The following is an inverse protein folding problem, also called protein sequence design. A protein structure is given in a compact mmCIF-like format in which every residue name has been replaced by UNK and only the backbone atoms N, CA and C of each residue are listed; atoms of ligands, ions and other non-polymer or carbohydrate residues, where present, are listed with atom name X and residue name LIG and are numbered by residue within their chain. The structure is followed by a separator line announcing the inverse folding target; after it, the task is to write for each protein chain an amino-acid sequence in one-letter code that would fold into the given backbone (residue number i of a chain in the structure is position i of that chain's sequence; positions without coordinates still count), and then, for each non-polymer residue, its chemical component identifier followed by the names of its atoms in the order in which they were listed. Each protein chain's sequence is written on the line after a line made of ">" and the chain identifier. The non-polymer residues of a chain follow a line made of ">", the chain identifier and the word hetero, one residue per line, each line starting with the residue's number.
data_IF_288634654967
#
_entry.id   IF_288634654967
#
_cell.length_a   1.000
_cell.length_b   1.000
_cell.length_c   1.000
_cell.angle_alpha   90.00
_cell.angle_beta   90.00
_cell.angle_gamma   90.00
#
_symmetry.space_group_name_H-M   'P 1'
#
loop_
_entity.id
_entity.type
_entity.pdbx_description
1 polymer ?
#
# COMPACT_ATOMS: atom_id res chain seq x y z
N UNK A 1 26.61 7.69 33.41
CA UNK A 1 25.16 7.16 33.37
C UNK A 1 24.11 8.06 32.97
N UNK A 2 23.63 8.64 33.46
CA UNK A 2 22.56 9.51 33.05
C UNK A 2 22.26 9.90 32.14
N UNK A 3 23.26 11.06 30.99
CA UNK A 3 23.20 11.08 29.83
C UNK A 3 23.01 10.10 28.33
N UNK A 4 23.57 8.77 29.41
CA UNK A 4 22.88 7.73 28.14
C UNK A 4 21.91 6.73 28.26
N UNK A 5 21.62 7.07 29.55
CA UNK A 5 19.72 6.81 30.15
C UNK A 5 19.25 7.28 29.62
N UNK A 6 18.91 8.96 29.17
CA UNK A 6 18.36 9.76 28.92
C UNK A 6 18.11 9.89 27.31
N UNK A 7 19.51 9.43 26.38
CA UNK A 7 19.60 9.41 25.28
C UNK A 7 18.49 7.93 24.89
N UNK A 8 18.91 7.14 25.89
CA UNK A 8 17.96 6.24 25.07
C UNK A 8 16.36 6.15 25.68
N UNK A 9 16.35 6.68 26.81
CA UNK A 9 14.68 7.03 26.76
C UNK A 9 14.52 8.14 25.75
N UNK A 10 14.53 9.14 25.00
CA UNK A 10 14.28 9.68 23.66
C UNK A 10 14.51 9.30 22.68
N UNK A 11 15.17 8.19 22.48
CA UNK A 11 15.34 7.59 21.38
C UNK A 11 14.13 6.87 21.33
N UNK A 12 13.85 5.66 22.50
CA UNK A 12 12.32 4.92 22.89
C UNK A 12 11.33 5.09 22.24
N UNK A 13 11.02 6.37 22.90
CA UNK A 13 10.00 7.18 22.42
C UNK A 13 9.49 7.91 21.45
N UNK A 14 11.04 8.40 20.59
CA UNK A 14 10.61 8.35 19.18
C UNK A 14 10.24 7.18 18.24
N UNK A 15 10.44 5.97 18.39
CA UNK A 15 9.93 4.55 18.21
C UNK A 15 8.74 4.46 18.10
N UNK A 16 8.01 4.67 19.48
CA UNK A 16 6.89 4.32 19.87
C UNK A 16 6.26 5.22 19.02
N UNK A 17 6.38 6.64 19.28
CA UNK A 17 6.01 8.07 18.28
C UNK A 17 5.39 7.01 16.57
N UNK A 18 6.57 7.70 15.96
CA UNK A 18 6.54 6.44 14.32
C UNK A 18 5.83 5.42 14.54
N UNK A 19 5.54 4.49 15.56
CA UNK A 19 4.94 3.10 15.13
C UNK A 19 3.42 3.33 15.30
N UNK A 20 2.94 4.45 16.28
CA UNK A 20 1.95 4.64 16.40
C UNK A 20 1.07 5.41 15.12
N UNK A 21 1.85 6.13 14.05
CA UNK A 21 1.66 7.06 13.12
C UNK A 21 1.56 5.89 11.88
N UNK A 22 2.27 5.09 12.26
CA UNK A 22 2.26 3.91 11.20
C UNK A 22 1.21 2.95 11.56
N UNK A 23 0.85 2.52 12.26
CA UNK A 23 -0.06 1.75 12.90
C UNK A 23 -1.49 2.02 12.82
N UNK A 24 -2.12 3.45 12.82
CA UNK A 24 -3.09 4.37 12.18
C UNK A 24 -2.85 4.49 10.82
N UNK A 25 -1.99 4.95 10.50
CA UNK A 25 -2.04 5.19 9.00
C UNK A 25 -2.54 3.88 8.19
N UNK A 26 -2.10 2.52 8.75
CA UNK A 26 -1.89 1.47 8.12
C UNK A 26 -3.22 0.47 8.44
N UNK A 27 -4.06 1.21 9.40
CA UNK A 27 -5.32 0.45 10.10
C UNK A 27 -6.44 1.30 8.96
N UNK A 28 -6.05 2.81 9.15
CA UNK A 28 -7.16 3.96 8.35
C UNK A 28 -7.19 3.39 6.76
N UNK A 29 -6.39 3.37 6.20
CA UNK A 29 -6.08 2.33 4.72
C UNK A 29 -7.08 0.76 4.76
N UNK A 30 -6.89 -0.05 5.68
CA UNK A 30 -7.76 -1.31 5.58
C UNK A 30 -8.76 -1.15 6.30
N UNK A 31 -9.11 0.07 6.71
CA UNK A 31 -10.77 -0.26 7.89
C UNK A 31 -11.58 -0.02 6.63
N UNK A 32 -11.31 1.16 5.36
CA UNK A 32 -11.87 1.55 5.15
C UNK A 32 -12.34 0.49 3.81
N UNK A 33 -12.12 -0.29 3.40
CA UNK A 33 -11.95 -1.27 2.35
C UNK A 33 -13.02 -1.97 3.17
N UNK A 34 -13.34 -2.60 4.43
CA UNK A 34 -14.07 -3.37 4.87
C UNK A 34 -15.48 -2.73 4.98
N UNK A 35 -15.24 -1.53 5.65
CA UNK A 35 -16.73 -0.27 6.08
C UNK A 35 -17.24 0.33 3.92
N UNK A 36 -16.78 0.31 3.04
CA UNK A 36 -17.58 0.43 1.99
C UNK A 36 -18.42 0.34 1.56
N UNK A 37 -18.80 -1.27 1.59
CA UNK A 37 -20.37 -1.36 1.16
C UNK A 37 -21.75 -0.64 2.58
N UNK A 38 -20.95 -0.28 3.57
CA UNK A 38 -21.79 0.46 4.65
C UNK A 38 -22.09 1.67 4.29
N UNK A 39 -20.55 2.81 4.16
CA UNK A 39 -20.74 3.69 3.47
C UNK A 39 -21.42 4.04 1.90
N UNK A 40 -21.36 3.57 1.32
CA UNK A 40 -21.93 3.57 0.05
C UNK A 40 -23.28 3.92 0.43
N UNK A 41 -23.95 2.59 0.92
CA UNK A 41 -25.60 2.55 1.38
C UNK A 41 -25.95 3.68 2.29
N UNK A 42 -24.79 4.12 2.82
CA UNK A 42 -25.66 5.28 4.29
C UNK A 42 -25.74 6.44 3.26
N UNK A 43 -24.24 6.70 2.19
CA UNK A 43 -24.48 7.71 1.24
C UNK A 43 -25.25 7.87 0.13
N UNK A 44 -26.04 6.98 -0.15
CA UNK A 44 -26.90 6.58 -1.26
C UNK A 44 -26.34 6.72 -2.21
N UNK A 45 -24.87 5.94 -2.59
CA UNK A 45 -24.24 5.87 -3.75
C UNK A 45 -24.03 4.76 -4.24
N UNK A 46 -23.63 4.75 -5.72
CA UNK A 46 -23.24 3.34 -5.82
C UNK A 46 -22.29 2.97 -5.62
N UNK A 47 -22.15 2.01 -5.69
CA UNK A 47 -20.93 1.15 -5.54
C UNK A 47 -19.60 0.89 -5.68
N UNK A 48 -19.93 1.11 -7.34
CA UNK A 48 -18.41 1.36 -7.97
C UNK A 48 -18.31 2.80 -8.03
N UNK A 49 -18.89 3.55 -7.66
CA UNK A 49 -18.38 5.17 -7.48
C UNK A 49 -17.67 5.13 -5.71
N UNK A 50 -18.36 4.51 -5.60
CA UNK A 50 -17.82 4.97 -3.51
C UNK A 50 -16.71 3.69 -3.99
N UNK A 51 -16.13 3.07 -4.64
CA UNK A 51 -14.65 2.79 -5.02
C UNK A 51 -13.37 4.04 -5.13
N UNK A 52 -14.06 5.13 -5.48
CA UNK A 52 -13.75 6.42 -5.79
C UNK A 52 -13.29 6.90 -4.09
N UNK A 53 -13.70 6.44 -2.97
CA UNK A 53 -12.86 6.46 -1.55
C UNK A 53 -11.71 6.36 -1.27
N UNK A 54 -11.20 4.82 -2.26
CA UNK A 54 -10.22 4.15 -1.71
C UNK A 54 -9.15 4.83 -2.29
N UNK A 55 -9.43 4.59 -4.12
CA UNK A 55 -8.99 5.20 -4.89
C UNK A 55 -8.13 6.39 -5.24
N UNK A 56 -9.12 7.63 -4.61
CA UNK A 56 -8.91 9.00 -4.67
C UNK A 56 -7.51 9.02 -3.08
N UNK A 57 -7.62 8.43 -2.53
CA UNK A 57 -6.94 8.44 -1.47
C UNK A 57 -5.21 8.10 -1.77
N UNK A 58 -5.39 6.18 -2.76
CA UNK A 58 -4.36 5.36 -3.28
C UNK A 58 -3.56 6.63 -3.99
N UNK A 59 -4.45 7.02 -5.26
CA UNK A 59 -4.13 8.41 -5.86
C UNK A 59 -3.07 9.47 -5.99
N UNK A 60 -3.18 9.67 -4.43
CA UNK A 60 -2.82 11.37 -4.08
C UNK A 60 -1.52 10.91 -3.50
N UNK A 61 -1.77 9.54 -2.60
CA UNK A 61 -0.60 8.90 -2.01
C UNK A 61 0.50 8.53 -2.87
N UNK A 62 0.38 7.69 -3.55
CA UNK A 62 0.89 7.87 -5.31
C UNK A 62 1.79 8.60 -5.61
N UNK A 63 1.42 9.86 -6.20
CA UNK A 63 1.63 10.91 -7.17
C UNK A 63 2.67 11.88 -6.42
N UNK A 64 2.16 11.47 -4.78
CA UNK A 64 3.20 12.65 -3.92
C UNK A 64 4.14 12.04 -3.43
N UNK A 65 4.57 10.36 -2.94
CA UNK A 65 5.35 9.95 -2.35
C UNK A 65 6.79 9.87 -2.37
N UNK A 66 7.30 10.49 -3.91
CA UNK A 66 8.22 10.40 -4.36
C UNK A 66 8.67 12.02 -4.33
N UNK A 67 7.77 12.98 -4.86
CA UNK A 67 7.89 14.30 -4.42
C UNK A 67 8.41 14.82 -2.92
N UNK A 68 7.27 14.31 -1.94
CA UNK A 68 7.51 14.49 -0.54
C UNK A 68 9.24 13.49 0.00
N UNK A 69 9.56 12.56 -0.81
CA UNK A 69 10.64 11.95 -0.10
C UNK A 69 11.96 13.05 -0.15
N UNK A 70 11.52 13.65 -1.53
CA UNK A 70 12.91 14.28 -2.17
C UNK A 70 12.42 15.54 -1.64
N UNK A 71 11.24 16.30 -1.36
CA UNK A 71 11.50 17.00 -0.31
C UNK A 71 11.97 16.98 1.36
N UNK A 72 11.89 16.16 2.11
CA UNK A 72 12.04 15.52 3.21
C UNK A 72 13.62 15.80 2.91
N UNK A 73 14.03 15.15 1.77
CA UNK A 73 16.24 15.35 2.12
C UNK A 73 16.29 16.88 2.01
N UNK A 74 15.56 18.12 1.60
CA UNK A 74 15.92 19.64 1.83
C UNK A 74 15.46 20.06 2.50
N UNK A 75 14.04 20.11 3.28
CA UNK A 75 13.67 21.05 4.39
C UNK A 75 13.49 19.80 5.77
N UNK A 76 14.37 19.00 5.93
CA UNK A 76 14.60 17.99 6.72
C UNK A 76 13.15 17.23 6.95
N UNK A 77 13.37 15.78 7.20
CA UNK A 77 12.58 14.28 7.37
C UNK A 77 11.12 14.85 8.74
N UNK A 78 11.91 15.24 9.45
CA UNK A 78 11.11 15.67 10.64
C UNK A 78 10.17 16.68 10.47
N UNK A 79 10.02 17.60 9.83
CA UNK A 79 9.13 18.74 9.05
C UNK A 79 8.15 18.27 8.52
N UNK A 80 8.51 17.63 7.41
CA UNK A 80 7.20 16.29 6.13
C UNK A 80 6.92 15.78 7.07
N UNK A 81 7.24 15.28 8.25
CA UNK A 81 6.54 14.19 8.56
C UNK A 81 5.41 14.74 9.83
N UNK A 82 5.81 15.90 10.64
CA UNK A 82 4.76 16.11 11.25
C UNK A 82 3.98 17.10 10.67
N UNK A 83 4.39 17.82 9.82
CA UNK A 83 3.25 18.91 8.49
C UNK A 83 2.23 17.48 7.76
N UNK A 84 2.68 16.24 7.55
CA UNK A 84 2.22 15.15 6.94
C UNK A 84 1.01 14.65 8.02
N UNK A 85 1.22 14.57 9.08
CA UNK A 85 0.37 14.01 10.02
C UNK A 85 -0.37 14.87 10.78
N UNK A 86 -0.46 16.33 10.31
CA UNK A 86 -1.27 17.00 10.92
C UNK A 86 -2.22 17.24 9.72
N UNK A 87 -1.87 16.86 8.25
CA UNK A 87 -2.89 17.11 7.70
C UNK A 87 -3.69 15.72 7.46
N UNK A 88 -2.95 15.11 7.45
CA UNK A 88 -3.98 13.48 7.74
C UNK A 88 -4.86 13.65 8.92
N UNK A 89 -4.51 14.38 9.98
CA UNK A 89 -5.27 14.70 11.40
C UNK A 89 -6.90 15.47 10.85
N UNK A 90 -6.51 16.28 10.29
CA UNK A 90 -7.44 17.34 9.62
C UNK A 90 -8.29 16.87 8.62
N UNK A 91 -7.64 16.05 7.72
CA UNK A 91 -8.39 15.76 6.55
C UNK A 91 -9.34 14.47 7.41
N UNK A 92 -8.91 13.52 8.07
CA UNK A 92 -9.67 13.01 8.48
C UNK A 92 -10.64 13.08 9.83
N UNK A 93 -10.38 14.60 10.29
CA UNK A 93 -11.62 14.93 10.73
C UNK A 93 -12.72 15.38 9.52
N UNK A 94 -12.48 15.80 8.37
CA UNK A 94 -13.43 16.16 7.63
C UNK A 94 -14.12 14.63 6.66
N UNK A 95 -12.89 13.54 6.69
CA UNK A 95 -13.94 12.31 6.43
C UNK A 95 -14.66 12.43 7.56
N UNK A 96 -14.68 12.36 8.79
CA UNK A 96 -15.78 11.87 9.53
C UNK A 96 -16.98 13.29 9.72
N UNK A 97 -16.85 14.49 9.11
CA UNK A 97 -18.11 15.33 8.98
C UNK A 97 -18.67 15.03 7.58
N UNK A 98 -18.15 14.61 6.62
CA UNK A 98 -18.39 14.21 5.15
C UNK A 98 -20.45 13.97 5.04
N UNK A 99 -20.78 14.53 4.62
CA UNK A 99 -22.11 14.20 4.49
C UNK A 99 -22.60 13.97 2.73
N UNK A 100 -21.68 14.06 1.92
CA UNK A 100 -21.54 13.54 0.36
C UNK A 100 -20.65 12.52 0.08
N UNK A 101 -20.56 11.99 -0.94
CA UNK A 101 -19.77 10.93 -1.68
C UNK A 101 -18.73 11.84 -2.16
N UNK A 102 -19.02 13.19 -2.94
CA UNK A 102 -17.84 13.86 -3.62
C UNK A 102 -17.09 14.82 -2.27
N UNK A 103 -17.58 15.30 -0.80
CA UNK A 103 -16.61 15.68 0.04
C UNK A 103 -16.29 14.75 0.60
N UNK A 104 -16.72 13.60 0.75
CA UNK A 104 -15.68 12.12 1.64
C UNK A 104 -14.37 12.01 0.27
N UNK A 105 -14.16 11.90 -0.85
CA UNK A 105 -13.75 11.55 -1.64
C UNK A 105 -12.61 12.72 -1.65
N UNK A 106 -13.24 13.92 -1.95
CA UNK A 106 -12.15 15.44 -1.78
C UNK A 106 -11.17 15.03 -0.48
N UNK A 107 -12.12 14.71 1.17
CA UNK A 107 -11.37 14.50 2.34
C UNK A 107 -10.17 13.74 2.26
N UNK A 108 -10.86 12.31 1.55
CA UNK A 108 -9.70 11.16 1.64
C UNK A 108 -8.36 11.30 0.55
N UNK A 109 -8.56 12.53 -1.00
CA UNK A 109 -7.45 12.58 -1.31
C UNK A 109 -6.64 13.87 -0.65
N UNK A 110 -7.28 14.69 0.10
CA UNK A 110 -6.44 15.39 1.72
C UNK A 110 -5.82 14.34 2.42
N UNK A 111 -6.40 13.67 2.61
CA UNK A 111 -5.89 12.46 3.61
C UNK A 111 -4.69 11.72 3.21
N UNK A 112 -4.70 11.14 2.13
CA UNK A 112 -3.90 10.85 1.07
C UNK A 112 -2.51 11.51 0.96
N UNK A 113 -2.17 12.96 0.91
CA UNK A 113 -1.50 13.68 0.67
C UNK A 113 -0.38 13.91 2.01
N UNK A 114 -1.52 13.06 3.25
CA UNK A 114 -0.67 13.64 4.92
C UNK A 114 0.09 12.07 5.13
N UNK A 115 -0.79 11.22 4.17
CA UNK A 115 -0.35 9.70 4.62
C UNK A 115 1.03 9.53 3.27
N UNK A 116 1.33 9.99 2.24
CA UNK A 116 2.36 10.18 1.44
C UNK A 116 3.56 11.06 2.06
N UNK A 117 3.27 12.26 2.86
CA UNK A 117 4.24 12.68 3.32
C UNK A 117 4.87 11.66 4.82
N UNK A 118 3.85 11.26 5.34
CA UNK A 118 4.09 10.16 6.54
C UNK A 118 5.14 8.69 5.98
N UNK A 119 4.75 8.56 5.26
CA UNK A 119 5.45 7.30 4.49
C UNK A 119 6.38 7.07 3.55
N UNK A 120 6.50 8.76 3.10
CA UNK A 120 7.69 9.02 1.95
C UNK A 120 9.24 9.16 3.18
N UNK A 121 8.99 9.02 3.96
CA UNK A 121 10.16 9.61 5.33
C UNK A 121 10.16 8.93 6.27
N UNK A 122 9.27 7.83 6.52
CA UNK A 122 9.15 6.72 7.80
C UNK A 122 10.55 6.14 7.96
N UNK A 123 10.72 5.33 6.56
CA UNK A 123 12.56 4.24 6.73
C UNK A 123 13.26 5.23 6.77
N UNK A 124 13.48 6.59 6.21
CA UNK A 124 14.62 7.47 6.67
C UNK A 124 14.90 7.96 8.37
N UNK A 125 13.61 8.26 9.04
CA UNK A 125 13.38 8.43 10.19
C UNK A 125 14.13 7.61 10.92
N UNK A 126 13.61 6.03 10.71
CA UNK A 126 13.86 4.97 11.29
C UNK A 126 15.36 4.73 11.18
N UNK A 127 16.16 4.88 10.25
CA UNK A 127 17.70 5.39 9.64
C UNK A 127 18.55 6.61 10.85
N UNK A 128 17.46 7.34 11.08
CA UNK A 128 18.42 8.35 12.10
C UNK A 128 18.63 7.48 13.47
N UNK A 129 16.94 6.78 13.92
CA UNK A 129 16.73 6.45 15.26
C UNK A 129 17.52 5.30 15.48
N UNK A 130 17.95 4.53 14.95
CA UNK A 130 18.21 3.04 15.01
C UNK A 130 19.80 3.27 14.95
N UNK A 131 20.52 2.35 15.75
CA UNK A 131 22.40 2.89 15.38
C UNK A 131 22.82 1.63 14.02
N UNK A 132 23.47 2.04 13.48
CA UNK A 132 23.09 0.88 12.01
C UNK A 132 23.54 -0.19 12.35
N UNK A 133 24.03 -0.85 13.35
CA UNK A 133 24.30 -2.12 13.41
C UNK A 133 23.18 -3.03 13.87
N UNK A 134 22.03 -2.02 14.49
CA UNK A 134 20.38 -2.83 14.52
C UNK A 134 19.31 -2.02 13.42
N UNK A 135 19.61 -1.37 12.67
CA UNK A 135 18.72 -0.91 11.37
C UNK A 135 17.87 -2.01 10.95
N UNK A 136 18.40 -3.21 10.84
CA UNK A 136 17.75 -4.65 9.96
C UNK A 136 16.66 -4.65 11.43
N UNK A 137 16.91 -4.76 12.17
CA UNK A 137 15.87 -4.76 13.44
C UNK A 137 14.64 -3.40 13.45
N UNK A 138 14.92 -2.41 13.37
CA UNK A 138 14.31 -1.27 13.32
C UNK A 138 13.28 -1.48 12.04
N UNK A 139 14.02 -1.78 10.85
CA UNK A 139 13.00 -2.24 9.94
C UNK A 139 12.05 -3.23 10.28
N UNK A 140 12.49 -4.26 10.40
CA UNK A 140 11.63 -5.15 10.55
C UNK A 140 10.95 -5.26 11.82
N UNK A 141 10.88 -4.26 12.36
CA UNK A 141 9.85 -3.86 13.58
C UNK A 141 8.80 -3.28 13.34
N UNK A 142 8.94 -2.66 12.03
CA UNK A 142 8.62 -1.28 11.28
C UNK A 142 7.40 -2.45 10.66
N UNK A 143 8.20 -3.43 9.63
CA UNK A 143 7.08 -4.36 9.17
C UNK A 143 6.15 -5.21 9.94
N UNK A 144 6.58 -5.55 11.48
CA UNK A 144 5.53 -5.94 12.08
C UNK A 144 4.30 -5.23 11.94
N UNK A 145 4.87 -3.98 12.82
CA UNK A 145 3.46 -3.28 12.98
C UNK A 145 2.62 -2.77 11.63
N UNK A 146 3.13 -2.91 10.59
CA UNK A 146 1.98 -2.68 9.60
C UNK A 146 1.72 -4.35 8.97
N UNK A 147 2.49 -5.15 8.93
CA UNK A 147 1.44 -6.59 8.97
C UNK A 147 0.95 -7.13 10.40
N UNK A 148 0.88 -6.33 11.42
CA UNK A 148 -0.35 -6.56 12.84
C UNK A 148 -1.55 -5.95 12.57
N UNK A 149 -1.25 -4.37 11.88
CA UNK A 149 -2.05 -3.69 11.79
C UNK A 149 -3.07 -3.90 10.72
N UNK A 150 -2.23 -4.37 9.70
CA UNK A 150 -3.45 -4.65 8.39
C UNK A 150 -4.33 -6.16 9.06
N UNK A 151 -3.64 -6.72 10.12
CA UNK A 151 -4.57 -8.30 10.67
C UNK A 151 -5.75 -7.70 11.14
N UNK A 152 -5.37 -6.74 12.01
CA UNK A 152 -6.60 -6.18 13.43
C UNK A 152 -7.63 -5.04 12.14
N UNK A 153 -7.26 -4.67 11.34
CA UNK A 153 -8.05 -3.49 11.01
C UNK A 153 -9.48 -3.86 10.24
N UNK A 154 -9.94 -5.40 9.34
CA UNK A 154 -10.98 -5.56 9.83
C UNK A 154 -12.01 -5.67 10.89
N UNK A 155 -11.26 -6.38 11.83
CA UNK A 155 -11.86 -6.26 13.27
C UNK A 155 -12.58 -5.35 14.24
N UNK A 156 -11.31 -4.25 14.21
CA UNK A 156 -11.40 -3.01 14.39
C UNK A 156 -12.87 -2.54 13.48
N UNK A 157 -12.84 -2.27 12.20
CA UNK A 157 -14.21 -1.88 11.74
C UNK A 157 -15.17 -2.26 11.46
N UNK A 158 -15.15 -4.04 11.56
CA UNK A 158 -16.31 -4.57 12.15
C UNK A 158 -16.96 -4.40 13.83
N UNK A 159 -15.83 -4.20 14.76
CA UNK A 159 -16.13 -3.81 16.44
C UNK A 159 -17.00 -2.03 16.17
N UNK A 160 -16.24 -1.17 15.36
CA UNK A 160 -17.23 0.12 15.13
C UNK A 160 -18.23 -0.08 14.57
N UNK A 161 -18.36 -0.30 13.61
CA UNK A 161 -19.82 -1.18 13.11
C UNK A 161 -20.96 -1.36 13.88
N UNK A 162 -20.46 -2.01 14.51
CA UNK A 162 -21.50 -2.66 15.30
C UNK A 162 -22.05 -1.89 16.11
N UNK A 163 -21.42 -0.94 16.84
CA UNK A 163 -21.81 0.20 17.95
C UNK A 163 -22.26 1.30 17.24
N UNK A 164 -21.33 1.91 16.52
CA UNK A 164 -21.41 3.29 15.83
C UNK A 164 -21.68 3.10 14.60
N UNK A 165 -21.78 4.46 13.98
CA UNK A 165 -21.66 4.87 12.51
C UNK A 165 -20.78 4.50 12.10
N UNK A 166 -20.41 4.79 10.50
CA UNK A 166 -18.94 5.01 10.05
C UNK A 166 -18.35 6.17 9.94
N UNK A 167 -19.09 7.16 10.54
CA UNK A 167 -17.93 8.48 10.24
C UNK A 167 -17.12 7.88 12.03
N UNK A 168 -16.84 7.00 12.51
CA UNK A 168 -16.17 7.21 13.85
C UNK A 168 -14.94 6.29 13.19
N UNK A 169 -14.90 5.16 12.13
CA UNK A 169 -13.57 4.98 11.33
C UNK A 169 -12.72 5.89 11.18
N UNK A 170 -13.03 7.47 11.39
CA UNK A 170 -11.81 8.54 10.63
C UNK A 170 -12.33 9.04 11.80
N UNK A 171 -12.87 9.04 12.95
CA UNK A 171 -12.95 9.86 14.44
C UNK A 171 -12.03 9.23 15.01
N UNK A 172 -11.46 8.17 15.30
CA UNK A 172 -10.54 7.67 15.95
C UNK A 172 -9.59 7.58 15.67
N UNK A 173 -8.96 8.13 14.62
CA UNK A 173 -7.20 8.24 14.36
C UNK A 173 -7.16 9.77 14.77
N UNK A 174 -8.43 10.80 15.64
CA UNK A 174 -7.85 12.20 15.98
C UNK A 174 -7.26 11.79 17.59
N UNK A 175 -7.82 11.01 18.37
CA UNK A 175 -6.88 11.12 20.06
C UNK A 175 -5.73 10.52 19.58
N UNK A 176 -5.40 9.18 18.48
CA UNK A 176 -4.58 8.68 18.70
C UNK A 176 -3.40 9.74 17.75
N UNK A 177 -4.12 9.86 17.00
CA UNK A 177 -3.18 11.28 16.30
C UNK A 177 -2.29 12.17 16.50
N UNK A 178 -3.66 13.22 17.65
CA UNK A 178 -3.20 14.14 17.99
C UNK A 178 -1.78 13.79 19.41
N UNK A 179 -2.38 12.48 20.00
CA UNK A 179 -1.16 11.95 21.35
C UNK A 179 0.79 11.94 20.02
N UNK A 180 0.34 11.00 18.67
CA UNK A 180 1.28 10.95 18.27
C UNK A 180 2.26 12.20 17.96
N UNK A 181 1.27 13.38 17.43
CA UNK A 181 1.73 14.53 17.11
C UNK A 181 2.47 15.27 17.76
N UNK A 182 2.13 15.00 19.39
CA UNK A 182 2.60 15.53 20.21
C UNK A 182 3.97 14.72 20.54
N UNK A 183 3.79 13.74 20.98
CA UNK A 183 4.88 12.69 20.98
C UNK A 183 5.79 13.00 19.81
N UNK A 184 5.52 12.69 18.36
CA UNK A 184 6.97 13.21 17.48
C UNK A 184 7.23 14.77 17.42
N UNK A 185 6.05 15.88 18.14
CA UNK A 185 6.97 17.34 17.98
C UNK A 185 7.85 17.08 19.00
N UNK A 186 7.77 16.60 19.99
CA UNK A 186 8.76 16.32 21.44
C UNK A 186 9.98 15.45 21.01
N UNK A 187 10.11 14.35 20.83
CA UNK A 187 10.66 13.09 20.69
C UNK A 187 11.61 12.92 19.28
N UNK A 188 10.87 13.49 18.10
CA UNK A 188 11.73 13.24 17.02
C UNK A 188 13.08 14.10 17.09
N UNK A 189 14.04 13.05 16.21
CA UNK A 189 15.37 13.89 16.45
C UNK A 189 15.41 15.22 15.21
N UNK A 190 15.93 16.33 16.01
CA UNK A 190 15.83 17.77 14.97
C UNK A 190 17.46 17.59 14.06
N UNK A 191 17.13 17.33 13.11
CA UNK A 191 18.36 16.82 11.71
C UNK A 191 19.08 18.42 12.13
N UNK A 192 20.38 17.93 12.29
CA UNK A 192 21.65 19.02 12.03
C UNK A 192 21.37 18.66 10.90
N UNK A 193 21.67 19.86 10.45
CA UNK A 193 21.62 20.68 9.17
C UNK A 193 23.18 20.38 9.03
N UNK A 194 24.03 19.45 8.36
CA UNK A 194 25.07 19.31 7.79
C UNK A 194 25.68 20.45 7.17
N UNK A 195 25.98 21.68 7.43
CA UNK A 195 26.69 23.29 6.78
C UNK A 195 27.63 22.84 5.53
N UNK A 196 27.75 21.59 5.03
CA UNK A 196 28.89 20.62 4.55
C UNK A 196 28.23 20.24 3.17
N UNK A 197 26.75 20.22 3.43
CA UNK A 197 26.45 19.23 2.02
C UNK A 197 25.92 20.34 1.22
N UNK A 198 25.99 20.35 0.24
CA UNK A 198 25.52 21.38 -0.62
C UNK A 198 24.42 21.27 -0.81
N UNK A 199 23.61 22.47 -0.36
CA UNK A 199 22.29 22.92 -0.13
C UNK A 199 21.64 22.12 -2.12
N UNK A 200 21.73 21.21 -2.30
CA UNK A 200 20.42 20.87 -3.35
C UNK A 200 19.24 21.19 -3.47
N UNK A 201 19.19 22.51 -4.30
CA UNK A 201 17.46 23.00 -4.29
C UNK A 201 16.76 22.07 -4.82
N UNK A 202 15.61 22.11 -4.17
CA UNK A 202 14.60 21.04 -4.27
C UNK A 202 14.10 21.77 -5.95
N UNK A 203 13.95 20.26 -6.89
CA UNK A 203 13.23 20.28 -8.20
C UNK A 203 12.09 20.53 -8.15
N UNK A 204 11.44 21.53 -8.07
CA UNK A 204 9.64 21.84 -7.59
C UNK A 204 9.43 21.02 -9.24
N UNK A 205 10.17 21.53 -10.75
CA UNK A 205 9.43 21.14 -11.34
C UNK A 205 9.31 19.77 -12.04
N UNK A 206 10.39 18.77 -10.92
CA UNK A 206 10.39 17.28 -11.77
C UNK A 206 9.72 16.91 -10.49
N UNK A 207 9.32 17.48 -9.45
CA UNK A 207 8.35 16.91 -8.47
C UNK A 207 6.64 17.08 -8.84
N UNK A 208 6.54 18.07 -9.62
CA UNK A 208 5.09 18.49 -10.19
C UNK A 208 5.23 17.55 -11.57
N UNK A 209 6.43 17.11 -12.19
CA UNK A 209 5.71 15.93 -13.28
C UNK A 209 5.66 14.72 -13.16
N UNK A 210 6.50 14.28 -11.66
CA UNK A 210 6.53 12.85 -11.03
C UNK A 210 4.88 12.89 -10.92
N UNK A 211 4.53 13.88 -9.85
CA UNK A 211 2.85 14.13 -9.41
C UNK A 211 1.98 14.07 -10.98
N UNK A 212 1.82 14.89 -11.66
CA UNK A 212 1.48 14.78 -12.39
C UNK A 212 0.95 13.02 -13.48
N UNK A 213 2.32 12.61 -13.55
CA UNK A 213 2.49 11.45 -14.16
C UNK A 213 2.31 10.25 -13.58
N UNK A 214 1.77 10.41 -11.86
CA UNK A 214 1.05 9.02 -11.38
C UNK A 214 -0.58 9.65 -11.37
N UNK A 215 -0.95 10.80 -11.11
CA UNK A 215 -2.10 11.35 -11.34
C UNK A 215 -2.72 10.62 -12.86
N UNK A 216 -2.39 11.56 -14.25
CA UNK A 216 -3.45 11.31 -15.33
C UNK A 216 -3.04 9.82 -15.32
N UNK A 217 -2.10 8.66 -14.89
CA UNK A 217 -1.87 7.56 -15.23
C UNK A 217 -3.02 6.82 -14.38
N UNK A 218 -3.23 7.37 -13.19
CA UNK A 218 -4.32 6.42 -12.30
C UNK A 218 -5.80 7.07 -13.21
N UNK A 219 -5.62 8.14 -13.11
CA UNK A 219 -7.16 8.69 -13.78
C UNK A 219 -7.40 8.16 -14.84
N UNK A 220 -7.09 7.92 -15.95
CA UNK A 220 -7.07 7.12 -17.15
C UNK A 220 -7.46 5.78 -16.77
N UNK A 221 -6.84 5.37 -15.58
CA UNK A 221 -7.22 4.16 -14.96
C UNK A 221 -8.64 3.77 -14.40
N UNK A 222 -8.89 4.82 -14.04
CA UNK A 222 -10.18 5.29 -13.21
C UNK A 222 -11.31 5.52 -14.38
N UNK A 223 -11.06 6.09 -15.10
CA UNK A 223 -11.96 6.51 -16.58
C UNK A 223 -12.03 5.19 -17.00
N UNK A 224 -11.29 4.40 -17.55
CA UNK A 224 -11.70 2.66 -18.40
C UNK A 224 -12.50 2.06 -17.34
N UNK A 225 -12.21 2.33 -16.18
CA UNK A 225 -12.90 1.08 -15.30
C UNK A 225 -14.67 2.14 -14.80
N UNK A 226 -14.72 2.83 -15.39
CA UNK A 226 -15.95 3.50 -15.38
C UNK A 226 -16.80 4.03 -16.72
N UNK A 227 -16.38 3.09 -17.60
CA UNK A 227 -17.05 3.26 -19.01
C UNK A 227 -17.25 4.66 -19.44
N UNK A 228 -15.63 5.21 -18.87
CA UNK A 228 -15.43 6.45 -19.57
C UNK A 228 -15.32 6.35 -21.25
N UNK A 229 -15.77 7.53 -21.78
CA UNK A 229 -15.38 8.12 -22.82
C UNK A 229 -13.61 7.60 -23.50
N UNK A 230 -13.89 6.85 -24.49
CA UNK A 230 -12.18 6.18 -24.78
C UNK A 230 -11.32 7.59 -25.32
N UNK A 231 -11.72 8.62 -25.76
CA UNK A 231 -11.23 9.71 -26.15
C UNK A 231 -10.24 10.14 -24.57
N UNK A 232 -10.98 10.34 -23.67
CA UNK A 232 -10.55 10.81 -22.15
C UNK A 232 -9.31 10.31 -21.85
N UNK A 233 -9.68 8.60 -22.06
CA UNK A 233 -9.17 8.22 -21.58
C UNK A 233 -7.30 7.78 -22.36
N UNK A 234 -7.57 7.79 -23.48
CA UNK A 234 -6.53 7.87 -24.13
C UNK A 234 -5.83 9.40 -23.77
N UNK A 235 -6.60 10.24 -23.97
CA UNK A 235 -6.12 12.27 -23.64
C UNK A 235 -4.94 11.77 -22.41
N UNK A 236 -5.83 11.06 -21.52
CA UNK A 236 -5.19 11.07 -19.97
C UNK A 236 -3.88 9.93 -20.06
N UNK A 237 -3.78 8.74 -20.89
CA UNK A 237 -2.25 9.04 -21.15
C UNK A 237 -1.53 8.77 -22.38
N UNK A 238 -1.75 9.54 -23.16
CA UNK A 238 -0.91 10.51 -23.99
C UNK A 238 -0.23 11.84 -23.03
N UNK A 239 -1.12 11.86 -22.05
CA UNK A 239 -0.60 13.34 -21.19
C UNK A 239 0.48 12.24 -20.53
N UNK A 240 -0.42 11.47 -19.48
CA UNK A 240 0.28 10.35 -19.13
C UNK A 240 2.19 9.80 -19.74
N UNK A 241 2.34 10.01 -20.80
CA UNK A 241 3.46 9.01 -21.75
C UNK A 241 4.07 10.54 -22.12
N UNK A 242 3.40 11.47 -21.78
CA UNK A 242 4.53 12.75 -22.20
C UNK A 242 4.98 13.05 -21.49
N UNK A 243 4.41 13.18 -19.95
CA UNK A 243 5.02 13.44 -18.57
C UNK A 243 5.86 12.59 -18.16
N UNK A 244 5.93 11.49 -18.62
CA UNK A 244 7.10 10.21 -18.37
C UNK A 244 8.13 10.74 -19.27
N UNK A 245 8.13 11.10 -20.83
CA UNK A 245 9.45 11.44 -21.36
C UNK A 245 10.08 12.58 -20.66
N UNK A 246 8.95 13.82 -21.06
CA UNK A 246 9.53 14.86 -19.92
C UNK A 246 10.39 14.52 -18.54
N UNK A 247 9.98 13.79 -17.85
CA UNK A 247 10.50 13.36 -16.59
C UNK A 247 11.67 12.46 -16.80
N UNK A 248 11.91 11.71 -18.16
CA UNK A 248 13.12 11.29 -18.28
C UNK A 248 14.20 11.88 -18.58
N UNK A 249 13.96 12.89 -19.36
CA UNK A 249 14.50 13.39 -20.51
C UNK A 249 15.66 14.73 -19.05
N UNK A 250 14.56 15.02 -17.93
CA UNK A 250 15.16 15.83 -17.15
C UNK A 250 15.85 14.98 -16.03
N UNK A 251 15.52 13.84 -15.94
CA UNK A 251 16.01 12.88 -15.03
C UNK A 251 17.51 11.91 -15.05
N UNK A 252 17.47 12.56 -16.21
CA UNK A 252 18.59 11.55 -17.14
C UNK A 252 20.00 12.42 -16.81
N UNK A 253 20.05 13.61 -16.21
CA UNK A 253 21.54 13.84 -16.05
C UNK A 253 22.02 14.56 -14.87
N UNK A 254 20.57 14.42 -13.58
CA UNK A 254 20.69 14.62 -12.90
C UNK A 254 21.40 13.66 -12.06
N UNK A 255 22.22 14.28 -10.61
CA UNK A 255 23.07 13.49 -10.38
C UNK A 255 22.65 12.46 -8.65
N UNK A 256 21.42 12.97 -8.14
CA UNK A 256 20.24 12.31 -7.72
C UNK A 256 18.87 12.52 -8.12
N UNK A 257 18.32 11.12 -9.38
CA UNK A 257 17.34 11.26 -9.70
C UNK A 257 15.69 10.49 -8.64
N UNK A 258 14.86 11.84 -8.79
CA UNK A 258 13.53 11.42 -7.57
C UNK A 258 13.23 10.10 -8.49
N UNK A 259 12.68 9.83 -9.52
CA UNK A 259 12.52 8.64 -10.24
C UNK A 259 14.07 7.72 -10.77
N UNK A 260 14.65 6.69 -10.00
CA UNK A 260 15.54 5.97 -10.17
C UNK A 260 14.86 4.97 -11.67
N UNK A 261 14.94 5.17 -12.74
CA UNK A 261 14.64 4.89 -13.95
C UNK A 261 15.82 3.64 -13.93
N UNK A 262 16.61 4.22 -14.38
CA UNK A 262 18.07 3.47 -14.65
C UNK A 262 18.09 2.09 -13.76
N UNK A 263 17.12 1.85 -12.61
CA UNK A 263 17.46 0.67 -12.01
C UNK A 263 16.24 -0.52 -13.03
N UNK A 264 15.16 -0.19 -13.00
CA UNK A 264 14.04 -0.61 -13.51
C UNK A 264 14.79 -1.13 -15.09
N UNK A 265 15.70 -0.60 -15.58
CA UNK A 265 16.94 -2.02 -16.23
C UNK A 265 17.08 -3.01 -15.90
N UNK A 266 17.68 -3.14 -15.08
CA UNK A 266 17.73 -4.55 -14.43
C UNK A 266 16.63 -5.79 -14.12
N UNK A 267 16.34 -6.29 -15.24
CA UNK A 267 15.25 -7.54 -15.60
C UNK A 267 14.81 -7.96 -14.25
N UNK A 268 15.62 -8.02 -13.82
CA UNK A 268 15.32 -9.17 -11.72
C UNK A 268 14.74 -8.39 -11.36
N UNK A 269 15.23 -7.00 -11.01
CA UNK A 269 14.54 -5.69 -10.69
C UNK A 269 12.89 -5.51 -11.31
N UNK A 270 12.73 -5.56 -12.46
CA UNK A 270 11.44 -5.20 -13.33
C UNK A 270 10.40 -5.86 -12.87
N UNK A 271 10.69 -7.55 -13.29
CA UNK A 271 9.92 -8.07 -13.04
C UNK A 271 9.59 -8.74 -11.26
N UNK A 272 10.19 -8.36 -10.75
CA UNK A 272 9.94 -8.40 -9.38
C UNK A 272 8.75 -7.36 -9.32
N UNK A 273 9.34 -6.11 -9.17
CA UNK A 273 7.95 -5.21 -9.62
C UNK A 273 6.61 -5.24 -10.26
N UNK A 274 6.97 -6.55 -10.84
CA UNK A 274 5.53 -6.20 -11.84
C UNK A 274 4.92 -7.63 -11.50
N UNK A 275 5.93 -8.53 -10.35
CA UNK A 275 5.03 -9.19 -9.98
C UNK A 275 4.79 -9.25 -8.30
N UNK A 276 5.19 -7.70 -7.53
CA UNK A 276 4.40 -7.13 -6.62
C UNK A 276 3.19 -6.48 -7.42
N UNK A 277 3.52 -5.54 -8.63
CA UNK A 277 2.08 -5.12 -8.67
C UNK A 277 0.87 -6.44 -8.63
N UNK A 278 0.86 -7.52 -9.59
CA UNK A 278 0.02 -8.83 -9.97
C UNK A 278 -0.35 -8.91 -8.54
N UNK A 279 0.57 -9.51 -7.10
CA UNK A 279 -0.26 -9.87 -6.19
C UNK A 279 -0.86 -9.14 -5.20
N UNK A 280 -0.10 -7.61 -5.50
CA UNK A 280 -1.12 -6.35 -4.75
C UNK A 280 -2.29 -6.25 -4.99
N UNK A 281 -2.99 -6.20 -6.64
CA UNK A 281 -3.66 -5.74 -7.63
C UNK A 281 -4.79 -7.06 -6.51
N UNK A 282 -4.65 -8.23 -6.68
CA UNK A 282 -5.58 -9.45 -6.46
C UNK A 282 -5.38 -9.25 -4.62
N UNK A 283 -4.44 -8.91 -3.82
CA UNK A 283 -4.67 -7.88 -2.66
C UNK A 283 -5.99 -6.64 -2.38
N UNK A 284 -5.83 -6.48 -3.49
CA UNK A 284 -6.61 -4.44 -3.09
C UNK A 284 -7.61 -5.22 -3.89
N UNK A 285 -8.14 -5.83 -4.85
CA UNK A 285 -8.98 -6.76 -5.29
C UNK A 285 -10.14 -7.42 -4.23
N UNK A 286 -9.41 -8.58 -3.44
CA UNK A 286 -9.75 -9.41 -2.37
C UNK A 286 -10.57 -8.07 -1.32
N UNK A 287 -9.91 -7.66 -1.12
CA UNK A 287 -9.89 -6.54 -0.04
C UNK A 287 -11.26 -5.54 0.08
N UNK A 288 -11.47 -5.40 -1.20
CA UNK A 288 -12.28 -4.52 -2.12
C UNK A 288 -13.57 -5.25 -2.01
N UNK A 289 -13.42 -6.31 -2.95
CA UNK A 289 -14.92 -7.00 -3.62
C UNK A 289 -15.21 -7.72 -2.16
N UNK A 290 -14.79 -8.79 -1.28
CA UNK A 290 -15.02 -9.48 -0.08
C UNK A 290 -15.98 -8.85 0.83
N UNK A 291 -15.84 -7.93 1.40
CA UNK A 291 -16.94 -6.91 1.99
C UNK A 291 -18.17 -7.25 1.42
N UNK A 292 -18.07 -6.61 -0.01
CA UNK A 292 -19.52 -6.56 -0.66
C UNK A 292 -20.43 -8.19 -0.45
N UNK A 293 -19.19 -9.07 -1.02
CA UNK A 293 -19.61 -10.64 -1.35
C UNK A 293 -20.22 -10.90 -0.04
N UNK A 294 -20.10 -10.43 1.07
CA UNK A 294 -20.12 -10.90 2.28
C UNK A 294 -21.47 -10.38 2.75
N UNK A 295 -21.75 -9.28 3.04
CA UNK A 295 -22.41 -8.44 3.44
C UNK A 295 -23.68 -8.15 2.78
N UNK A 296 -23.75 -7.85 1.31
CA UNK A 296 -24.67 -7.95 0.17
C UNK A 296 -25.55 -9.18 -0.08
N UNK A 297 -24.53 -10.26 -0.57
CA UNK A 297 -24.73 -11.35 -1.34
C UNK A 297 -25.19 -12.32 -0.36
N UNK A 298 -24.26 -12.78 0.89
CA UNK A 298 -24.37 -14.01 1.52
C UNK A 298 -24.56 -13.27 2.86
N UNK A 299 -25.15 -11.92 2.80
CA UNK A 299 -25.98 -11.79 3.98
C UNK A 299 -25.87 -11.50 5.48
N UNK A 300 -24.07 -11.42 5.49
CA UNK A 300 -23.65 -11.65 6.63
C UNK A 300 -23.30 -10.58 7.48
N UNK A 301 -23.28 -10.68 8.72
CA UNK A 301 -23.53 -8.93 10.05
C UNK A 301 -21.44 -8.76 9.51
N UNK A 302 -22.12 -7.49 10.23
CA UNK A 302 -20.36 -6.98 10.12
C UNK A 302 -19.69 -7.27 11.20
N UNK A 303 -20.13 -7.97 12.09
CA UNK A 303 -18.79 -9.20 13.00
C UNK A 303 -18.09 -10.52 12.27
N UNK A 304 -19.25 -11.06 11.48
CA UNK A 304 -18.80 -12.61 10.74
C UNK A 304 -18.30 -11.91 9.35
N UNK A 305 -18.23 -10.63 8.69
CA UNK A 305 -17.71 -10.57 7.65
C UNK A 305 -16.36 -10.24 8.13
N UNK A 306 -15.77 -9.09 9.39
CA UNK A 306 -14.74 -8.96 9.74
C UNK A 306 -14.05 -10.62 10.11
N UNK A 307 -14.54 -11.09 10.80
CA UNK A 307 -14.02 -12.57 11.28
C UNK A 307 -14.13 -12.94 9.97
N UNK A 308 -14.19 -13.43 8.93
CA UNK A 308 -14.02 -14.29 7.68
C UNK A 308 -12.88 -13.40 6.62
N UNK A 309 -12.93 -12.21 7.13
CA UNK A 309 -11.30 -11.68 5.93
C UNK A 309 -10.35 -11.83 7.24
N UNK A 310 -10.17 -11.71 8.56
CA UNK A 310 -9.02 -11.71 9.14
C UNK A 310 -8.01 -13.28 9.38
N UNK A 311 -8.78 -14.01 8.74
CA UNK A 311 -7.67 -15.22 8.30
C UNK A 311 -6.44 -14.78 7.41
N UNK A 312 -7.07 -14.23 6.19
CA UNK A 312 -6.04 -13.85 5.41
C UNK A 312 -4.84 -13.37 5.87
N UNK A 313 -5.17 -11.62 6.83
CA UNK A 313 -4.10 -11.10 6.95
C UNK A 313 -3.28 -11.66 8.27
N UNK A 314 -4.14 -12.65 9.03
CA UNK A 314 -3.30 -13.35 10.56
C UNK A 314 -2.51 -14.07 9.62
N UNK A 315 -2.45 -15.25 8.28
CA UNK A 315 -1.92 -16.32 7.71
C UNK A 315 -0.61 -15.58 7.21
N UNK A 316 -0.94 -14.10 6.14
CA UNK A 316 0.50 -13.30 6.14
C UNK A 316 1.32 -12.94 7.08
N UNK A 317 0.66 -12.33 8.16
CA UNK A 317 1.75 -12.03 9.52
C UNK A 317 2.66 -13.70 10.00
N UNK A 318 1.85 -14.78 9.92
CA UNK A 318 2.44 -16.05 10.28
C UNK A 318 3.69 -16.17 9.14
N UNK A 319 2.94 -16.53 7.96
CA UNK A 319 4.17 -16.69 6.74
C UNK A 319 5.31 -15.85 6.46
N UNK A 320 5.13 -14.83 6.88
CA UNK A 320 5.93 -14.05 6.49
C UNK A 320 7.30 -13.83 7.22
N UNK A 321 7.25 -14.37 8.66
CA UNK A 321 8.76 -14.88 9.26
C UNK A 321 9.24 -16.10 8.67
N UNK A 322 8.47 -16.68 8.56
CA UNK A 322 8.37 -18.46 7.69
C UNK A 322 9.48 -18.11 6.02
N UNK A 323 8.45 -17.50 5.56
CA UNK A 323 8.96 -17.25 4.06
C UNK A 323 10.68 -16.72 4.16
N UNK A 324 10.62 -15.29 4.74
CA UNK A 324 11.67 -14.77 5.03
C UNK A 324 12.55 -15.55 5.61
N UNK A 325 12.45 -16.46 6.42
CA UNK A 325 13.63 -17.95 6.51
C UNK A 325 13.84 -18.51 5.53
N UNK A 326 12.90 -19.03 4.75
CA UNK A 326 13.29 -20.01 3.59
C UNK A 326 13.72 -19.24 2.69
N UNK A 327 13.31 -17.52 2.06
CA UNK A 327 14.49 -17.54 1.32
C UNK A 327 15.95 -17.03 1.81
N UNK A 328 16.75 -17.85 2.58
CA UNK A 328 17.97 -17.75 3.53
C UNK A 328 18.85 -19.15 2.09
N UNK A 329 17.88 -20.14 2.01
CA UNK A 329 17.57 -21.39 1.43
C UNK A 329 17.20 -21.74 0.13
N UNK A 330 16.37 -20.92 -0.47
CA UNK A 330 15.57 -21.25 -1.85
C UNK A 330 15.45 -20.06 -2.21
N UNK A 331 15.95 -20.21 -4.22
CA UNK A 331 15.92 -19.15 -4.71
C UNK A 331 14.50 -18.04 -4.42
N UNK A 332 14.33 -16.83 -4.30
CA UNK A 332 12.85 -16.08 -4.19
C UNK A 332 12.05 -16.06 -5.25
N UNK A 333 12.79 -16.59 -6.36
CA UNK A 333 11.60 -16.90 -7.33
C UNK A 333 10.84 -18.12 -7.68
N UNK A 334 11.13 -18.78 -6.66
CA UNK A 334 10.39 -20.51 -6.52
C UNK A 334 9.59 -19.99 -5.69
N UNK A 335 10.11 -19.57 -4.38
CA UNK A 335 9.40 -18.98 -3.35
C UNK A 335 8.52 -18.39 -3.45
N UNK A 336 8.37 -16.80 -4.32
CA UNK A 336 7.53 -15.85 -4.39
C UNK A 336 6.34 -16.53 -6.00
N UNK A 337 7.33 -17.39 -6.45
CA UNK A 337 6.21 -18.72 -7.67
C UNK A 337 5.12 -19.33 -7.13
N UNK A 338 5.76 -19.85 -5.59
CA UNK A 338 4.75 -21.19 -5.21
C UNK A 338 3.55 -20.28 -4.59
N UNK A 339 4.15 -19.24 -3.91
CA UNK A 339 3.06 -18.08 -2.88
C UNK A 339 2.15 -17.31 -3.92
N UNK A 340 2.10 -17.16 -5.14
CA UNK A 340 1.14 -16.70 -6.38
C UNK A 340 0.14 -17.74 -7.01
N UNK A 341 0.93 -19.21 -6.96
CA UNK A 341 0.29 -19.90 -7.40
C UNK A 341 -0.64 -20.73 -6.04
N UNK A 342 -0.59 -20.63 -4.88
CA UNK A 342 -1.47 -20.91 -4.03
C UNK A 342 -2.28 -19.70 -3.78
N UNK A 343 -2.10 -18.09 -4.02
CA UNK A 343 -2.79 -17.58 -4.02
C UNK A 343 -3.70 -17.86 -4.67
N UNK A 344 -3.44 -17.96 -6.19
CA UNK A 344 -4.19 -18.27 -7.33
C UNK A 344 -5.63 -19.17 -6.92
N UNK A 345 -4.55 -20.67 -6.49
CA UNK A 345 -5.90 -21.69 -5.54
C UNK A 345 -6.91 -21.05 -4.89
N UNK A 346 -6.23 -19.81 -3.52
CA UNK A 346 -7.34 -19.18 -2.61
C UNK A 346 -8.73 -18.49 -3.90
N UNK A 347 -8.16 -17.63 -4.09
CA UNK A 347 -9.01 -17.35 -5.13
C UNK A 347 -9.74 -17.83 -6.11
N UNK A 348 -9.56 -18.63 -7.12
CA UNK A 348 -10.42 -19.98 -7.18
C UNK A 348 -11.28 -20.78 -6.13
N UNK A 349 -11.03 -20.89 -5.45
CA UNK A 349 -11.78 -21.43 -3.93
C UNK A 349 -12.91 -20.49 -3.66
N UNK A 350 -12.24 -19.47 -3.55
CA UNK A 350 -13.38 -18.15 -3.11
C UNK A 350 -14.19 -17.88 -3.98
N UNK A 351 -13.82 -17.62 -5.45
CA UNK A 351 -14.88 -18.06 -6.13
C UNK A 351 -16.41 -18.69 -6.63
N UNK A 352 -15.82 -19.80 -5.64
CA UNK A 352 -16.76 -20.98 -5.71
C UNK A 352 -17.49 -21.14 -4.56
N UNK A 353 -17.69 -19.65 -3.89
CA UNK A 353 -18.37 -20.34 -2.06
C UNK A 353 -20.01 -20.17 -2.75
N UNK A 354 -20.96 -20.41 -2.36
CA UNK A 354 -21.78 -20.08 -2.15
C UNK A 354 -22.65 -20.28 -1.12
N UNK A 355 -24.06 -19.70 -0.59
CA UNK A 355 -24.96 -19.42 0.11
C UNK A 355 -24.62 -20.93 1.53
N UNK A 356 -24.47 -21.59 1.01
CA UNK A 356 -24.52 -23.05 1.56
C UNK A 356 -23.39 -23.16 2.49
N UNK A 357 -22.44 -22.16 2.09
CA UNK A 357 -20.78 -22.14 2.89
C UNK A 357 -21.16 -22.43 4.26
N UNK A 358 -20.62 -22.77 5.08
CA UNK A 358 -20.17 -23.21 6.28
C UNK A 358 -19.40 -22.01 6.41
N UNK A 359 -19.08 -21.18 7.40
CA UNK A 359 -18.12 -20.41 7.92
C UNK A 359 -16.99 -20.88 8.26
N UNK A 360 -16.55 -21.66 8.46
CA UNK A 360 -15.42 -22.12 8.99
C UNK A 360 -14.70 -22.41 7.54
N UNK A 361 -15.45 -23.02 6.21
CA UNK A 361 -14.71 -23.47 4.87
C UNK A 361 -14.51 -21.92 4.11
N UNK A 362 -15.06 -21.21 4.74
CA UNK A 362 -14.76 -19.61 4.12
C UNK A 362 -13.06 -19.23 4.45
N UNK A 363 -13.44 -19.59 5.90
CA UNK A 363 -12.20 -18.78 6.59
C UNK A 363 -10.94 -19.51 6.18
N UNK A 364 -11.47 -21.20 5.91
CA UNK A 364 -10.45 -22.00 5.39
C UNK A 364 -9.82 -21.80 4.12
N UNK A 365 -10.43 -21.08 3.07
CA UNK A 365 -10.07 -20.50 1.76
C UNK A 365 -9.34 -19.06 1.74
N UNK A 366 -9.61 -18.19 2.80
CA UNK A 366 -9.32 -16.99 3.08
C UNK A 366 -7.99 -17.18 3.83
N UNK A 367 -8.21 -18.00 4.72
CA UNK A 367 -5.98 -18.61 5.32
C UNK A 367 -5.52 -19.05 3.52
N UNK A 368 -5.76 -20.04 3.33
CA UNK A 368 -5.16 -20.22 1.63
C UNK A 368 -4.13 -19.36 0.80
N UNK A 369 -5.47 -18.20 1.04
CA UNK A 369 -5.07 -17.05 0.13
C UNK A 369 -3.88 -16.35 1.20
N UNK A 370 -4.16 -16.16 2.24
CA UNK A 370 -2.98 -15.69 3.58
C UNK A 370 -2.01 -16.28 3.59
N UNK A 371 -1.61 -17.49 3.40
CA UNK A 371 -0.22 -18.01 3.12
C UNK A 371 0.07 -18.26 1.92
N UNK A 372 -0.52 -17.85 0.76
CA UNK A 372 -0.30 -17.69 -0.75
C UNK A 372 0.48 -16.45 -0.84
N UNK A 373 -0.01 -15.73 -0.42
CA UNK A 373 0.36 -14.19 -0.02
C UNK A 373 1.39 -13.77 0.84
N UNK A 374 1.69 -14.51 2.01
CA UNK A 374 2.73 -14.31 2.86
C UNK A 374 4.20 -15.17 2.34
N UNK A 375 3.67 -16.12 1.78
CA UNK A 375 5.00 -17.03 1.25
C UNK A 375 5.50 -15.71 0.38
N UNK A 376 4.81 -15.11 -0.58
CA UNK A 376 5.15 -14.26 -1.86
C UNK A 376 5.79 -13.31 -1.64
N UNK A 377 5.33 -12.43 -0.59
CA UNK A 377 6.13 -11.00 -0.18
C UNK A 377 7.09 -11.23 0.45
N UNK A 378 7.62 -11.66 1.51
CA UNK A 378 9.12 -11.93 1.87
C UNK A 378 10.49 -11.98 1.19
N UNK A 379 10.00 -13.27 -0.02
CA UNK A 379 11.16 -13.65 -0.67
C UNK A 379 11.04 -11.94 -2.15
N UNK A 380 10.06 -11.70 -2.11
CA UNK A 380 10.15 -11.08 -3.28
C UNK A 380 10.86 -9.85 -3.19
N UNK A 381 9.97 -9.17 -1.67
CA UNK A 381 11.14 -7.71 -1.37
C UNK A 381 12.81 -7.86 -1.09
N UNK A 382 12.87 -9.46 -1.09
CA UNK A 382 14.56 -9.32 -0.62
C UNK A 382 14.98 -9.53 -1.61
N UNK A 383 14.47 -10.23 -3.20
CA UNK A 383 14.42 -10.06 -4.66
C UNK A 383 15.00 -8.48 -5.06
N UNK A 384 13.85 -7.78 -4.52
CA UNK A 384 14.05 -6.21 -5.54
C UNK A 384 15.45 -5.33 -4.48
N UNK A 385 15.07 -5.68 -3.10
CA UNK A 385 16.46 -5.00 -2.19
C UNK A 385 17.48 -5.61 -2.68
N UNK A 386 18.01 -6.91 -2.55
CA UNK A 386 18.73 -7.49 -3.30
C UNK A 386 19.85 -7.24 -4.47
N UNK A 387 18.58 -6.64 -5.58
CA UNK A 387 18.54 -6.18 -7.37
C UNK A 387 20.05 -4.88 -6.95
N UNK A 388 19.79 -4.24 -5.68
CA UNK A 388 20.16 -2.70 -5.95
C UNK A 388 21.19 -2.11 -4.92
N UNK A 389 22.75 -1.91 -5.38
CA UNK A 389 23.63 -1.34 -4.45
C UNK A 389 23.15 -1.00 -3.04
N UNK A 390 23.96 -1.71 -2.23
CA UNK A 390 23.49 -0.57 -0.61
C UNK A 390 23.08 0.79 -0.73
N UNK A 391 24.07 1.40 -1.38
CA UNK A 391 23.82 2.89 -1.48
C UNK A 391 22.73 3.82 -1.83
N UNK A 392 22.03 2.71 -2.73
CA UNK A 392 20.32 3.05 -3.52
C UNK A 392 19.05 2.85 -2.84
N UNK A 393 19.35 1.96 -1.58
CA UNK A 393 18.14 1.06 -1.09
C UNK A 393 17.14 1.89 -0.69
N UNK A 394 17.12 3.37 -0.70
CA UNK A 394 15.98 4.21 -0.76
C UNK A 394 15.45 4.08 -1.97
N UNK A 395 15.94 4.15 -2.85
CA UNK A 395 15.20 4.34 -4.16
C UNK A 395 14.31 2.73 -4.47
N UNK A 396 15.10 1.76 -4.21
CA UNK A 396 14.52 0.51 -3.98
C UNK A 396 13.41 0.28 -3.44
N UNK A 397 13.25 0.72 -2.24
CA UNK A 397 11.89 0.88 -1.11
C UNK A 397 10.53 1.48 -1.78
N UNK A 398 11.43 2.57 -2.55
CA UNK A 398 10.51 3.65 -2.93
C UNK A 398 9.54 2.56 -4.17
N UNK A 399 10.36 1.86 -5.29
CA UNK A 399 10.16 1.28 -5.99
C UNK A 399 8.67 0.03 -5.53
N UNK A 400 9.55 -0.56 -4.34
CA UNK A 400 8.43 -1.44 -3.71
C UNK A 400 7.12 -0.87 -3.30
N UNK A 401 7.25 0.27 -2.60
CA UNK A 401 6.08 1.08 -2.07
C UNK A 401 5.72 1.04 -3.39
N UNK A 402 5.83 2.13 -3.89
CA UNK A 402 4.92 2.10 -5.83
C UNK A 402 4.15 1.24 -5.68
N UNK A 403 5.19 -0.16 -6.50
CA UNK A 403 4.47 -1.24 -7.11
C UNK A 403 3.33 -1.74 -6.11
N UNK A 404 3.77 -1.34 -4.74
CA UNK A 404 2.29 -2.24 -3.99
C UNK A 404 1.38 -1.42 -3.69
N UNK A 405 1.28 -0.09 -4.37
CA UNK A 405 0.44 1.14 -3.90
C UNK A 405 -0.76 1.37 -5.47
N UNK A 406 0.20 0.97 -6.58
CA UNK A 406 -0.32 0.86 -8.04
C UNK A 406 -0.67 -0.33 -7.68
N UNK A 407 -0.53 -1.46 -7.25
CA UNK A 407 -0.78 -2.85 -7.30
C UNK A 407 -2.79 -2.75 -6.87
N UNK A 408 -2.81 -2.22 -5.77
CA UNK A 408 -3.92 -2.20 -4.45
C UNK A 408 -5.42 -1.12 -5.82
N UNK A 409 -4.28 0.11 -6.26
CA UNK A 409 -5.13 0.70 -6.75
C UNK A 409 -6.04 0.15 -8.10
N UNK A 410 -5.08 -0.75 -9.21
CA UNK A 410 -5.80 -1.65 -9.85
C UNK A 410 -6.29 -2.51 -9.86
N UNK A 411 -6.35 -3.36 -8.36
CA UNK A 411 -7.21 -4.03 -7.58
C UNK A 411 -8.49 -3.63 -7.71
N UNK A 412 -8.68 -2.22 -6.90
CA UNK A 412 -9.81 -1.39 -6.68
C UNK A 412 -10.38 -1.29 -7.52
N UNK A 413 -9.86 -0.75 -8.33
CA UNK A 413 -10.33 0.13 -10.13
C UNK A 413 -10.92 -1.35 -10.71
N UNK A 414 -10.39 -3.03 -10.77
CA UNK A 414 -10.77 -3.29 -11.44
C UNK A 414 -12.49 -4.24 -10.56
N UNK A 415 -12.36 -4.48 -9.20
CA UNK A 415 -13.80 -4.29 -8.79
C UNK A 415 -14.75 -2.98 -8.86
N UNK A 416 -14.75 -1.62 -9.33
CA UNK A 416 -15.48 -0.55 -9.26
C UNK A 416 -15.99 -0.89 -11.19
N UNK A 417 -14.72 -1.18 -11.91
CA UNK A 417 -15.11 -1.95 -13.62
C UNK A 417 -16.05 -3.20 -13.62
N UNK A 418 -15.80 -3.90 -12.74
CA UNK A 418 -16.73 -5.24 -12.49
C UNK A 418 -18.20 -4.84 -12.05
N UNK A 419 -18.09 -4.15 -10.89
CA UNK A 419 -19.37 -3.53 -10.41
C UNK A 419 -20.29 -2.49 -10.93
N UNK A 420 -19.64 -1.71 -12.22
CA UNK A 420 -20.03 -1.00 -13.28
C UNK A 420 -21.18 -2.02 -14.22
N UNK A 421 -20.11 -2.67 -15.25
CA UNK A 421 -20.21 -4.12 -15.94
C UNK A 421 -21.48 -4.59 -15.57
N UNK A 422 -21.31 -5.59 -14.46
CA UNK A 422 -22.30 -6.58 -13.87
C UNK A 422 -23.08 -5.69 -12.33
N UNK A 423 -23.90 -5.03 -13.01
CA UNK A 423 -24.48 -4.59 -11.65
C UNK A 423 -25.56 -5.92 -10.75
N UNK A 424 -25.18 -6.33 -9.64
CA UNK A 424 -25.98 -7.29 -9.00
C UNK A 424 -24.93 -8.57 -9.01
N UNK A 425 -26.06 -9.88 -8.65
CA UNK A 425 -24.84 -10.50 -7.78
C UNK A 425 -23.52 -11.46 -8.86
N UNK A 426 -22.50 -10.88 -9.19
CA UNK A 426 -22.06 -11.36 -9.80
C UNK A 426 -20.73 -10.79 -9.32
N UNK A 427 -20.58 -10.26 -8.51
CA UNK A 427 -19.16 -10.08 -7.88
C UNK A 427 -17.88 -11.55 -7.32
N UNK A 428 -18.74 -12.97 -7.91
CA UNK A 428 -17.88 -13.78 -7.95
C UNK A 428 -17.08 -13.93 -8.94
N UNK A 429 -17.13 -12.83 -10.33
CA UNK A 429 -16.50 -12.29 -11.62
C UNK A 429 -15.17 -11.88 -11.31
N UNK A 430 -15.64 -11.08 -10.19
CA UNK A 430 -13.73 -10.14 -9.77
C UNK A 430 -12.84 -11.04 -8.84
N UNK A 431 -13.45 -12.29 -8.34
CA UNK A 431 -12.32 -13.44 -7.78
C UNK A 431 -12.23 -14.22 -8.82
N UNK A 432 -12.45 -14.20 -9.82
CA UNK A 432 -11.90 -15.47 -11.26
C UNK A 432 -10.85 -14.13 -11.62
N UNK A 433 -11.01 -12.75 -11.45
CA UNK A 433 -9.89 -12.50 -12.28
C UNK A 433 -8.81 -11.90 -11.18
N UNK A 434 -9.08 -12.14 -9.99
CA UNK A 434 -8.33 -11.95 -9.06
C UNK A 434 -7.15 -13.80 -8.88
N UNK A 435 -7.70 -14.50 -9.65
CA UNK A 435 -7.18 -15.93 -10.01
C UNK A 435 -6.57 -15.59 -11.27
N UNK A 436 -6.88 -15.00 -12.02
CA UNK A 436 -6.46 -14.80 -13.48
C UNK A 436 -4.96 -14.08 -13.37
N UNK A 437 -5.27 -12.95 -12.44
CA UNK A 437 -3.87 -12.29 -12.22
C UNK A 437 -2.89 -12.69 -11.46
N UNK A 438 -3.13 -13.60 -10.32
CA UNK A 438 -2.28 -14.33 -9.66
C UNK A 438 -1.71 -15.43 -10.38
N UNK A 439 -1.95 -15.95 -11.65
CA UNK A 439 -1.71 -16.63 -12.45
C UNK A 439 -0.55 -15.97 -13.49
N UNK A 440 -0.97 -14.61 -13.90
CA UNK A 440 -0.07 -13.75 -14.42
C UNK A 440 0.93 -13.47 -13.53
N UNK A 441 1.48 -13.47 -12.40
CA UNK A 441 2.27 -13.36 -11.53
C UNK A 441 3.10 -14.45 -11.05
N UNK A 442 2.36 -15.68 -11.34
CA UNK A 442 3.09 -16.84 -11.15
C UNK A 442 4.04 -17.24 -12.67
N UNK A 443 3.54 -16.82 -13.35
CA UNK A 443 4.12 -17.10 -14.58
C UNK A 443 5.25 -15.60 -14.61
N UNK A 444 5.08 -14.84 -14.87
CA UNK A 444 6.25 -13.77 -14.48
C UNK A 444 7.49 -13.83 -13.60
N UNK A 445 7.22 -14.85 -12.34
CA UNK A 445 7.49 -15.78 -11.42
C UNK A 445 9.11 -16.63 -12.10
N UNK A 446 8.06 -17.39 -13.00
CA UNK A 446 8.63 -18.78 -13.64
C UNK A 446 9.34 -18.22 -14.70
N UNK A 447 9.50 -17.01 -15.89
CA UNK A 447 10.10 -16.68 -16.41
C UNK A 447 11.56 -15.77 -16.10
N UNK A 448 11.14 -15.26 -14.57
CA UNK A 448 12.70 -15.08 -13.78
C UNK A 448 13.70 -16.27 -13.28
N UNK A 449 12.85 -17.00 -12.66
CA UNK A 449 13.66 -18.09 -12.72
C UNK A 449 14.31 -19.01 -14.10
N UNK A 450 13.87 -19.31 -15.09
CA UNK A 450 14.23 -19.44 -16.37
C UNK A 450 15.51 -18.42 -16.92
N UNK A 451 15.08 -16.77 -16.70
CA UNK A 451 16.45 -15.99 -16.45
C UNK A 451 17.58 -16.27 -16.07
N UNK A 452 17.31 -16.46 -14.50
CA UNK A 452 18.06 -16.56 -13.61
C UNK A 452 19.10 -17.57 -13.79
N UNK A 453 18.34 -18.91 -14.47
CA UNK A 453 19.12 -20.64 -14.63
C UNK A 453 20.16 -20.25 -15.81
N UNK A 454 19.59 -19.24 -17.05
CA UNK A 454 20.48 -19.09 -18.08
C UNK A 454 21.59 -18.04 -18.04
N UNK A 455 21.62 -16.96 -17.28
CA UNK A 455 22.83 -16.45 -16.35
C UNK A 455 23.83 -17.32 -15.79
N UNK A 456 23.48 -18.29 -15.23
CA UNK A 456 24.25 -19.49 -14.28
C UNK A 456 25.26 -20.10 -14.98
N UNK A 457 24.27 -20.32 -16.22
CA UNK A 457 24.62 -21.24 -17.31
C UNK A 457 25.90 -20.95 -18.34
N UNK A 458 25.59 -19.60 -18.33
CA UNK A 458 26.57 -18.78 -19.10
C UNK A 458 28.08 -18.06 -18.26
N UNK A 459 28.31 -18.34 -17.02
CA UNK A 459 29.12 -18.37 -16.07
C UNK A 459 29.57 -19.54 -15.92
#
# INVERSE_FOLDING_TARGET
>A
MQKNAEVTYKWRLSLVAISIVICMATIDTAIVNTALPVISRELGSNPSSAVWIINAYQMIMISMLLPLASLGEVIGYRRVYITGLSVFLVSSLMCGLSNSLFFLILSRSLQGFGAAAIMSVNTALIKFIYPPNKLGQGLGFNALIVAVSFTIAPLISAAILSIARWEWLFFINIPVGCMALILSAIYLPKEQHNDHLPVTKFDWFAAMLCFLLFLFFILGFGELTHQGYWPVVLLEWSVTLVFSILLAYKQSTHPSPILAIDLLQSANLLLSSLTSICAFTVQGLAFVSLPFLFLTVLHKNQIETGLLITPWSAMVAVMAPIAGRLSDRYKSEILSGAGLFILMGGMVSLAMVSDSSFMFGTGVKMAICGIGFGLFQSPNLRAIMGSVPAARSGSASGIVAISRLLGQTFGAGLVALCLSIFPGENITIVLWIGGGVAMGGFIICTLRWVLSLNHEAIK
#
